data_IF_396213993774
#
_entry.id   IF_396213993774
#
_cell.length_a   1.000
_cell.length_b   1.000
_cell.length_c   1.000
_cell.angle_alpha   90.00
_cell.angle_beta   90.00
_cell.angle_gamma   90.00
#
_symmetry.space_group_name_H-M   'P 1'
#
loop_
_entity.id
_entity.type
_entity.pdbx_description
1 polymer ?
#
# COMPACT_ATOMS: atom_id res chain seq x y z
N UNK A 1 -11.81 -14.43 -14.43
CA UNK A 1 -9.90 -14.60 -15.01
C UNK A 1 -9.32 -13.36 -15.30
N UNK A 2 -8.40 -12.88 -14.85
CA UNK A 2 -7.69 -11.56 -15.46
C UNK A 2 -7.34 -11.45 -16.62
N UNK A 3 -7.75 -10.70 -17.66
CA UNK A 3 -7.34 -10.11 -18.82
C UNK A 3 -6.29 -9.50 -18.75
N UNK A 4 -5.00 -10.14 -19.39
CA UNK A 4 -3.91 -8.31 -19.90
C UNK A 4 -4.36 -8.57 -20.97
N UNK A 5 -5.06 -7.51 -21.82
CA UNK A 5 -5.16 -6.98 -23.10
C UNK A 5 -3.83 -6.87 -23.28
N UNK A 6 -2.89 -7.60 -23.95
CA UNK A 6 -1.31 -7.72 -25.03
C UNK A 6 -1.75 -6.96 -26.14
N UNK A 7 -0.97 -5.90 -26.73
CA UNK A 7 -0.90 -5.43 -28.10
C UNK A 7 -0.18 -6.44 -28.78
N UNK A 8 -0.04 -7.29 -29.99
CA UNK A 8 0.81 -7.66 -30.88
C UNK A 8 2.15 -7.58 -30.89
N UNK A 9 2.64 -6.19 -30.39
CA UNK A 9 4.03 -6.08 -30.72
C UNK A 9 4.90 -6.10 -29.29
N UNK A 10 4.13 -6.95 -28.41
CA UNK A 10 5.15 -6.88 -27.02
C UNK A 10 5.46 -5.69 -26.04
N UNK A 11 4.66 -4.62 -26.44
CA UNK A 11 4.81 -3.20 -25.66
C UNK A 11 3.84 -3.77 -24.46
N UNK A 12 4.16 -3.45 -23.18
CA UNK A 12 2.90 -3.04 -22.35
C UNK A 12 2.31 -2.37 -22.89
N UNK A 13 0.97 -2.64 -23.21
CA UNK A 13 -0.77 -1.92 -23.33
C UNK A 13 -0.18 -0.34 -22.39
N UNK A 14 -0.81 0.35 -23.15
CA UNK A 14 -1.30 1.51 -21.69
C UNK A 14 -1.66 1.59 -20.59
N UNK A 15 -2.98 0.33 -21.12
CA UNK A 15 -3.32 -0.23 -19.50
C UNK A 15 -2.32 -0.43 -18.62
N UNK A 16 -1.31 -1.38 -19.20
CA UNK A 16 -0.32 -1.95 -17.96
C UNK A 16 0.51 -1.39 -16.98
N UNK A 17 -0.01 0.40 -17.28
CA UNK A 17 0.93 0.78 -16.71
C UNK A 17 -0.01 1.53 -15.87
N UNK A 18 -1.26 1.72 -15.82
CA UNK A 18 -2.46 2.50 -14.96
C UNK A 18 -2.44 0.78 -14.36
N UNK A 19 -3.04 -0.29 -14.67
CA UNK A 19 -3.43 -1.56 -14.53
C UNK A 19 -1.98 -2.76 -14.21
N UNK A 20 -1.22 -2.31 -13.28
CA UNK A 20 0.21 -3.49 -12.96
C UNK A 20 -0.60 -4.69 -13.07
N UNK A 21 -1.50 -5.08 -12.20
CA UNK A 21 -2.19 -6.15 -12.03
C UNK A 21 -3.04 -6.43 -13.00
N UNK A 22 -3.33 -6.47 -14.19
CA UNK A 22 -4.68 -6.85 -14.92
C UNK A 22 -5.34 -5.91 -14.54
N UNK A 23 -6.73 -5.55 -15.40
CA UNK A 23 -7.82 -5.76 -15.09
C UNK A 23 -8.58 -6.76 -15.00
N UNK A 24 -9.77 -6.67 -14.02
CA UNK A 24 -11.04 -7.53 -13.83
C UNK A 24 -11.81 -7.72 -14.75
N UNK A 25 -12.18 -9.06 -15.12
CA UNK A 25 -12.88 -9.02 -16.35
C UNK A 25 -14.32 -8.63 -16.41
N UNK A 26 -14.89 -8.31 -15.32
CA UNK A 26 -16.00 -7.38 -15.17
C UNK A 26 -15.51 -5.94 -15.18
N UNK A 27 -14.71 -5.51 -15.03
CA UNK A 27 -14.20 -4.38 -15.31
C UNK A 27 -13.78 -3.92 -16.77
N UNK A 28 -13.31 -4.51 -17.55
CA UNK A 28 -13.51 -4.74 -18.88
C UNK A 28 -14.99 -4.81 -19.68
N UNK A 29 -15.61 -5.83 -19.31
CA UNK A 29 -16.70 -5.80 -19.83
C UNK A 29 -17.79 -4.56 -19.45
N UNK A 30 -17.42 -3.77 -18.30
CA UNK A 30 -18.91 -2.86 -18.01
C UNK A 30 -18.06 -1.41 -19.10
N UNK A 31 -17.04 -1.31 -19.29
CA UNK A 31 -16.51 -0.19 -20.28
C UNK A 31 -16.99 -0.84 -21.82
N UNK A 32 -16.86 -2.22 -22.10
CA UNK A 32 -16.95 -2.39 -23.23
C UNK A 32 -18.87 -2.01 -23.79
N UNK A 33 -19.58 -2.08 -22.88
CA UNK A 33 -21.17 -1.96 -22.61
C UNK A 33 -21.56 -0.10 -22.61
N UNK A 34 -20.78 0.15 -21.53
CA UNK A 34 -21.33 1.34 -21.32
C UNK A 34 -20.33 2.27 -21.45
N UNK A 35 -19.11 2.02 -21.90
CA UNK A 35 -17.82 3.47 -22.90
C UNK A 35 -18.34 3.90 -24.01
N UNK A 36 -18.57 5.25 -23.75
CA UNK A 36 -18.54 6.21 -24.91
C UNK A 36 -17.68 7.52 -25.11
N UNK A 37 -17.31 7.27 -26.40
CA UNK A 37 -15.98 8.60 -26.77
C UNK A 37 -16.58 9.41 -26.54
N UNK A 38 -16.12 10.80 -25.68
CA UNK A 38 -16.48 12.18 -25.05
C UNK A 38 -16.62 12.79 -25.95
N UNK A 39 -15.99 12.46 -27.27
CA UNK A 39 -16.09 13.32 -28.06
C UNK A 39 -17.52 13.43 -29.22
N UNK A 40 -16.88 12.28 -30.15
CA UNK A 40 -18.31 11.82 -30.56
C UNK A 40 -18.99 10.25 -30.26
N UNK A 41 -19.25 10.27 -29.38
CA UNK A 41 -20.19 9.62 -28.29
C UNK A 41 -20.42 8.50 -29.01
N UNK A 42 -19.25 7.86 -30.06
CA UNK A 42 -19.23 6.24 -29.84
C UNK A 42 -18.97 5.03 -28.91
N UNK A 43 -19.07 4.28 -29.24
CA UNK A 43 -19.06 3.06 -28.47
C UNK A 43 -17.50 2.80 -28.09
N UNK A 44 -17.14 2.02 -27.14
CA UNK A 44 -15.44 1.83 -27.12
C UNK A 44 -15.92 0.79 -27.88
N UNK A 45 -14.60 0.46 -29.16
CA UNK A 45 -14.06 -0.66 -29.28
C UNK A 45 -13.74 -1.57 -28.39
N UNK A 46 -13.86 -2.89 -28.60
CA UNK A 46 -13.83 -4.40 -27.61
C UNK A 46 -12.53 -4.56 -27.64
N UNK A 47 -11.38 -3.96 -28.62
CA UNK A 47 -10.00 -4.33 -27.88
C UNK A 47 -9.25 -3.02 -27.86
N UNK A 48 -10.47 -2.26 -27.33
CA UNK A 48 -9.87 -0.70 -27.21
C UNK A 48 -8.90 0.04 -27.80
N UNK A 49 -9.38 -0.29 -29.01
CA UNK A 49 -8.62 0.48 -30.14
C UNK A 49 -9.10 1.73 -30.24
N UNK A 50 -8.28 2.94 -30.81
CA UNK A 50 -8.47 4.52 -30.81
C UNK A 50 -9.57 4.53 -31.69
N UNK A 51 -10.32 5.74 -31.03
CA UNK A 51 -11.79 5.68 -31.80
C UNK A 51 -11.11 6.65 -33.32
N UNK A 52 -11.94 6.43 -33.68
CA UNK A 52 -11.58 6.93 -35.68
C UNK A 52 -12.19 8.43 -35.26
N UNK A 53 -11.98 9.30 -34.08
CA UNK A 53 -12.81 10.40 -34.56
C UNK A 53 -11.91 11.42 -34.48
N UNK A 54 -11.64 12.88 -35.64
CA UNK A 54 -10.30 13.79 -35.53
C UNK A 54 -10.22 14.58 -34.91
N UNK A 55 -10.73 14.71 -33.53
CA UNK A 55 -10.12 15.61 -32.66
C UNK A 55 -9.09 15.12 -32.05
N UNK A 56 -7.64 16.33 -31.21
CA UNK A 56 -6.37 15.93 -30.69
C UNK A 56 -7.11 15.22 -29.32
N UNK A 57 -6.61 14.19 -28.61
CA UNK A 57 -6.86 13.37 -27.36
C UNK A 57 -6.00 14.30 -26.42
N UNK A 58 -7.16 15.50 -26.00
CA UNK A 58 -6.79 16.22 -24.86
C UNK A 58 -7.02 15.17 -23.73
N UNK A 59 -6.19 14.83 -22.99
CA UNK A 59 -6.09 13.86 -21.84
C UNK A 59 -7.22 14.39 -20.84
N UNK A 60 -7.79 13.58 -20.23
CA UNK A 60 -7.93 13.03 -18.93
C UNK A 60 -9.24 12.18 -19.16
N UNK A 61 -8.60 10.84 -19.07
CA UNK A 61 -9.00 9.91 -18.36
C UNK A 61 -8.71 9.43 -16.62
N UNK A 62 -8.37 10.13 -15.62
CA UNK A 62 -7.50 10.40 -14.78
C UNK A 62 -5.65 10.61 -15.18
N UNK A 63 -5.27 11.25 -15.69
CA UNK A 63 -3.78 11.28 -16.06
C UNK A 63 -3.52 9.96 -16.61
N UNK A 64 -4.02 9.21 -17.67
CA UNK A 64 -4.04 8.29 -18.61
C UNK A 64 -4.06 9.17 -20.15
N UNK A 65 -3.34 8.97 -20.73
CA UNK A 65 -3.39 10.00 -22.44
C UNK A 65 -4.60 9.36 -23.07
N UNK A 66 -4.97 8.29 -23.33
CA UNK A 66 -5.23 7.48 -24.33
C UNK A 66 -7.16 7.25 -24.51
N UNK A 67 -7.85 7.08 -23.57
CA UNK A 67 -8.98 7.62 -23.53
C UNK A 67 -10.20 8.66 -23.74
N UNK A 68 -10.77 8.90 -23.94
CA UNK A 68 -11.73 10.30 -22.89
C UNK A 68 -12.92 9.37 -23.05
N UNK A 69 -13.42 9.57 -21.71
CA UNK A 69 -14.58 8.92 -21.24
C UNK A 69 -15.79 9.40 -20.28
N UNK A 70 -16.91 9.59 -20.66
CA UNK A 70 -17.61 9.66 -19.79
C UNK A 70 -18.23 8.50 -19.54
N UNK A 71 -18.69 8.47 -17.98
CA UNK A 71 -18.90 6.81 -17.60
C UNK A 71 -20.25 7.47 -16.60
N UNK A 72 -20.91 8.02 -16.86
CA UNK A 72 -22.39 8.56 -16.18
C UNK A 72 -23.67 7.45 -16.14
N UNK A 73 -22.78 6.08 -15.70
CA UNK A 73 -23.67 4.77 -15.83
C UNK A 73 -23.79 4.10 -13.80
N UNK A 74 -25.01 4.16 -13.75
CA UNK A 74 -25.31 3.38 -12.18
C UNK A 74 -24.31 2.15 -12.00
N UNK A 75 -23.97 2.56 -11.25
CA UNK A 75 -22.85 1.22 -10.29
C UNK A 75 -21.00 1.50 -10.93
N UNK A 76 -20.94 2.44 -11.71
CA UNK A 76 -19.52 2.85 -11.83
C UNK A 76 -18.75 3.04 -10.79
N UNK A 77 -19.04 3.44 -9.84
CA UNK A 77 -18.49 3.65 -8.36
C UNK A 77 -18.24 2.19 -7.50
N UNK A 78 -19.14 1.31 -7.49
CA UNK A 78 -19.44 0.39 -6.95
C UNK A 78 -18.06 -0.63 -7.68
N UNK A 79 -17.93 -0.76 -8.94
CA UNK A 79 -16.74 -1.30 -9.66
C UNK A 79 -15.55 -1.22 -8.92
N UNK A 80 -15.43 0.62 -9.51
CA UNK A 80 -13.95 0.80 -9.10
C UNK A 80 -13.70 0.30 -7.92
N UNK A 81 -14.65 0.53 -6.75
CA UNK A 81 -14.14 0.03 -5.54
C UNK A 81 -13.80 -1.14 -5.26
N UNK A 82 -14.83 -2.27 -5.88
CA UNK A 82 -14.12 -3.79 -5.78
C UNK A 82 -12.84 -4.01 -6.67
N UNK A 83 -12.51 -3.20 -7.80
CA UNK A 83 -11.29 -3.40 -8.52
C UNK A 83 -10.37 -2.49 -7.57
N UNK A 84 -10.52 -1.08 -6.83
CA UNK A 84 -9.09 -1.30 -5.82
C UNK A 84 -9.06 -2.35 -4.58
N UNK A 85 -10.31 -2.68 -4.49
CA UNK A 85 -9.81 -3.63 -3.21
C UNK A 85 -9.08 -4.81 -3.29
N UNK A 86 -9.51 -5.24 -5.11
CA UNK A 86 -8.55 -6.40 -5.62
C UNK A 86 -7.20 -5.73 -5.53
N UNK A 87 -6.78 -4.84 -6.41
CA UNK A 87 -5.02 -4.23 -6.32
C UNK A 87 -4.74 -4.13 -5.17
N UNK A 88 -5.36 -3.80 -4.18
CA UNK A 88 -5.05 -3.60 -2.77
C UNK A 88 -4.84 -5.24 -2.19
N UNK A 89 -5.56 -5.84 -2.44
CA UNK A 89 -5.02 -7.45 -1.53
C UNK A 89 -4.05 -7.82 -2.77
N UNK A 90 -3.60 -8.27 -4.10
CA UNK A 90 -2.78 -8.31 -5.27
C UNK A 90 -1.24 -7.66 -4.40
N UNK A 91 -1.38 -6.47 -4.29
CA UNK A 91 -0.10 -5.63 -4.09
C UNK A 91 0.09 -6.73 -2.32
N UNK A 92 -0.92 -6.83 -1.74
CA UNK A 92 -0.38 -7.19 0.00
C UNK A 92 0.13 -8.83 -0.13
N UNK A 93 -0.55 -9.64 -1.35
CA UNK A 93 0.05 -10.98 -1.82
C UNK A 93 1.46 -10.96 -2.08
N UNK A 94 1.62 -9.99 -3.21
CA UNK A 94 3.33 -10.14 -4.03
C UNK A 94 4.43 -9.86 -2.80
N UNK A 95 3.39 -8.47 -1.49
CA UNK A 95 4.17 -8.37 -0.61
C UNK A 95 4.66 -9.00 0.41
N UNK A 96 3.95 -9.95 0.64
CA UNK A 96 4.02 -11.23 1.42
C UNK A 96 5.18 -12.37 0.56
N UNK A 97 4.74 -12.53 -0.66
CA UNK A 97 5.60 -13.61 -1.68
C UNK A 97 7.19 -13.15 -1.79
N UNK A 98 7.72 -11.68 -1.60
CA UNK A 98 8.81 -11.19 -1.55
C UNK A 98 9.52 -11.17 -0.54
N UNK A 99 8.90 -11.10 0.52
CA UNK A 99 9.16 -11.31 1.69
C UNK A 99 9.37 -12.51 2.15
N UNK A 100 10.13 -13.75 1.74
CA UNK A 100 10.18 -15.17 2.44
C UNK A 100 9.65 -15.42 3.25
N UNK A 101 9.25 -14.50 4.33
CA UNK A 101 9.06 -14.52 6.12
C UNK A 101 8.02 -14.02 6.79
N UNK A 102 7.06 -15.12 7.05
CA UNK A 102 5.86 -14.79 7.61
C UNK A 102 5.58 -14.24 8.82
N UNK A 103 5.92 -12.97 9.04
CA UNK A 103 5.80 -12.37 10.80
C UNK A 103 4.56 -12.95 11.40
N UNK A 104 4.92 -13.89 12.68
CA UNK A 104 4.39 -15.15 13.35
C UNK A 104 3.43 -13.86 14.39
N UNK A 105 2.50 -14.31 14.98
CA UNK A 105 2.01 -13.98 16.15
C UNK A 105 2.96 -13.95 17.53
N UNK A 106 3.74 -14.89 17.94
CA UNK A 106 4.68 -14.89 18.87
C UNK A 106 6.46 -13.80 19.07
N UNK A 107 6.76 -14.01 17.59
CA UNK A 107 7.70 -12.80 17.38
C UNK A 107 6.82 -11.11 17.51
N UNK A 108 5.62 -11.09 17.33
CA UNK A 108 4.58 -9.75 17.29
C UNK A 108 4.28 -9.44 19.12
N UNK A 109 4.63 -10.86 19.88
CA UNK A 109 4.32 -11.03 21.09
C UNK A 109 5.44 -10.55 21.82
N UNK A 110 7.19 -11.06 21.37
CA UNK A 110 8.17 -10.64 21.81
C UNK A 110 8.33 -9.36 21.65
N UNK A 111 8.31 -8.67 20.42
CA UNK A 111 8.29 -7.21 20.07
C UNK A 111 7.31 -6.15 21.28
N UNK A 112 6.17 -6.60 21.24
CA UNK A 112 5.58 -5.80 22.05
C UNK A 112 6.06 -5.84 23.54
N UNK A 113 6.63 -7.15 24.08
CA UNK A 113 7.28 -7.26 25.54
C UNK A 113 8.54 -6.19 25.43
N UNK A 114 9.35 -6.45 24.42
CA UNK A 114 10.80 -5.64 24.01
C UNK A 114 10.42 -3.97 23.54
N UNK A 115 9.44 -4.01 23.09
CA UNK A 115 8.91 -2.32 23.35
C UNK A 115 8.09 -1.86 24.30
N UNK A 116 8.24 -2.74 25.45
CA UNK A 116 7.52 -2.55 26.83
C UNK A 116 5.95 -1.72 26.50
N UNK A 117 5.47 -2.53 25.75
CA UNK A 117 4.11 -2.43 24.80
C UNK A 117 3.79 -0.68 24.81
N UNK A 118 4.95 -0.03 23.98
CA UNK A 118 4.83 1.76 24.00
C UNK A 118 5.01 1.61 22.17
N UNK A 119 4.31 2.70 21.95
CA UNK A 119 4.84 2.82 20.69
C UNK A 119 6.45 3.35 19.94
N UNK A 120 6.43 2.42 19.30
CA UNK A 120 7.66 2.95 19.26
C UNK A 120 8.33 4.68 18.67
N UNK A 121 7.84 4.93 17.86
CA UNK A 121 7.61 6.62 17.66
C UNK A 121 7.90 7.81 18.78
N UNK A 122 6.74 7.83 19.39
CA UNK A 122 6.20 8.67 20.41
C UNK A 122 6.05 7.94 21.78
N UNK A 123 6.24 6.63 22.28
CA UNK A 123 5.96 6.19 23.44
C UNK A 123 5.02 5.91 24.26
N UNK A 124 3.98 6.31 23.68
CA UNK A 124 2.57 6.06 24.18
C UNK A 124 2.43 4.66 24.18
N UNK A 125 1.54 4.56 25.55
CA UNK A 125 1.34 3.29 26.11
C UNK A 125 0.37 2.66 24.74
N UNK A 126 0.55 1.65 23.96
CA UNK A 126 -0.07 0.98 23.08
C UNK A 126 -1.51 -0.06 23.77
N UNK A 127 -1.81 -0.13 25.15
CA UNK A 127 -2.55 -0.98 25.92
C UNK A 127 -4.02 0.68 26.08
N UNK A 128 -4.86 -0.02 25.68
CA UNK A 128 -6.67 0.80 26.35
C UNK A 128 -6.99 0.70 27.40
N UNK A 129 -7.85 1.48 27.92
CA UNK A 129 -8.36 1.55 29.21
C UNK A 129 -8.48 -0.09 29.62
N UNK A 130 -9.17 -0.55 28.77
CA UNK A 130 -9.76 -2.08 28.87
C UNK A 130 -8.57 -3.32 29.06
N UNK A 131 -7.33 -2.56 29.02
CA UNK A 131 -6.44 -3.68 28.81
C UNK A 131 -5.86 -4.52 27.52
N UNK A 132 -6.84 -3.98 26.32
CA UNK A 132 -6.32 -4.20 25.22
C UNK A 132 -5.02 -3.82 24.75
N UNK A 133 -4.41 -4.59 24.00
CA UNK A 133 -3.84 -4.16 22.61
C UNK A 133 -3.87 -3.64 22.03
N UNK A 134 -3.33 -2.33 21.67
CA UNK A 134 -3.91 -1.37 20.45
C UNK A 134 -2.81 -0.87 19.42
N UNK A 135 -2.41 -1.61 18.58
CA UNK A 135 -1.24 -1.27 17.98
C UNK A 135 -1.35 -1.54 16.18
N UNK A 136 -0.48 -1.05 15.41
CA UNK A 136 -0.41 -1.24 14.46
C UNK A 136 1.32 -1.66 13.83
N UNK A 137 1.54 -2.54 13.02
CA UNK A 137 2.53 -3.35 12.21
C UNK A 137 2.70 -2.46 11.74
N UNK A 138 4.39 -1.67 12.25
CA UNK A 138 4.61 -0.59 11.17
C UNK A 138 5.84 -0.84 10.60
N UNK A 139 6.18 -0.80 9.00
CA UNK A 139 7.34 -1.27 8.71
C UNK A 139 8.52 0.11 9.05
N UNK A 140 9.12 -0.09 9.52
CA UNK A 140 10.45 0.98 9.78
C UNK A 140 11.06 1.43 9.03
N UNK A 141 11.50 0.49 8.04
CA UNK A 141 11.90 1.39 6.28
C UNK A 141 10.48 1.23 5.77
N UNK A 142 10.22 1.88 5.08
CA UNK A 142 8.68 1.83 3.70
C UNK A 142 8.98 1.00 2.79
N UNK A 143 7.84 0.45 2.61
CA UNK A 143 7.55 -0.73 1.44
C UNK A 143 8.17 -0.22 0.17
N UNK A 144 8.02 1.43 -0.09
CA UNK A 144 8.51 2.01 -0.97
C UNK A 144 9.54 2.26 -1.41
N UNK A 145 10.13 2.57 -0.11
CA UNK A 145 11.64 2.57 0.17
C UNK A 145 12.62 1.36 -0.29
N UNK A 146 11.67 0.39 -0.26
CA UNK A 146 12.39 -1.31 -0.51
C UNK A 146 12.64 -1.99 0.66
N UNK A 147 11.74 -1.52 2.00
CA UNK A 147 11.74 -2.06 3.12
C UNK A 147 10.80 -3.81 2.39
N UNK A 148 11.15 -4.51 3.49
CA UNK A 148 10.17 -5.59 3.14
C UNK A 148 9.55 -5.85 4.49
N UNK A 149 8.34 -7.11 4.29
CA UNK A 149 7.08 -7.64 5.54
C UNK A 149 8.20 -8.52 6.54
N UNK A 150 9.02 -8.31 7.06
CA UNK A 150 10.29 -9.39 7.74
C UNK A 150 9.94 -8.70 9.31
N UNK A 151 9.99 -9.47 10.28
CA UNK A 151 9.87 -9.21 11.49
C UNK A 151 10.76 -7.94 11.82
N UNK A 152 12.44 -7.95 11.87
CA UNK A 152 13.43 -7.01 11.71
C UNK A 152 13.24 -5.59 11.13
N UNK A 153 11.78 -5.68 10.16
CA UNK A 153 11.37 -4.23 9.66
C UNK A 153 10.09 -3.92 10.21
N UNK A 154 9.28 -5.14 11.07
CA UNK A 154 8.12 -4.31 12.20
C UNK A 154 8.86 -3.57 13.44
N UNK A 155 7.98 -2.56 13.21
CA UNK A 155 7.59 -1.89 14.72
C UNK A 155 6.48 -1.91 15.15
N UNK A 156 6.20 -1.90 16.69
CA UNK A 156 4.76 -1.60 17.11
C UNK A 156 4.33 0.43 16.61
N UNK A 157 3.46 0.72 16.28
CA UNK A 157 3.29 2.19 16.02
C UNK A 157 1.96 2.16 16.84
N UNK A 158 1.45 3.34 17.14
CA UNK A 158 0.22 3.88 17.89
C UNK A 158 -0.28 4.44 16.57
N UNK A 159 -1.92 4.16 16.41
CA UNK A 159 -2.20 4.83 15.13
C UNK A 159 -2.48 6.10 14.47
N UNK A 160 -1.98 7.78 15.32
CA UNK A 160 -1.16 8.82 15.12
C UNK A 160 -0.58 8.81 13.91
N UNK A 161 0.49 8.35 14.86
CA UNK A 161 2.03 7.79 14.55
C UNK A 161 2.39 7.05 13.27
N UNK A 162 1.77 6.17 13.08
CA UNK A 162 0.97 5.07 11.69
C UNK A 162 0.62 6.26 10.54
N UNK A 163 -0.26 7.06 10.79
CA UNK A 163 -0.95 7.91 9.69
C UNK A 163 0.38 9.04 9.40
N UNK A 164 0.66 9.59 10.14
CA UNK A 164 1.49 10.43 9.93
C UNK A 164 3.27 10.22 8.85
N UNK A 165 3.42 8.79 9.10
CA UNK A 165 4.45 8.12 8.56
C UNK A 165 4.13 8.31 7.31
N UNK A 166 3.13 7.72 6.48
CA UNK A 166 2.84 7.44 5.38
C UNK A 166 3.66 6.11 4.55
N UNK A 167 4.36 6.95 3.92
CA UNK A 167 5.61 6.37 2.94
C UNK A 167 6.93 6.52 2.94
N UNK A 168 6.78 7.36 4.18
CA UNK A 168 8.23 7.76 5.01
C UNK A 168 8.78 6.68 5.35
N UNK A 169 10.21 6.93 6.03
CA UNK A 169 11.17 5.39 7.08
C UNK A 169 11.05 6.34 8.32
N UNK A 170 11.00 4.77 9.19
CA UNK A 170 10.91 5.41 10.46
C UNK A 170 11.52 6.29 11.21
N UNK A 171 12.81 6.73 10.40
CA UNK A 171 13.77 8.15 11.35
C UNK A 171 13.04 9.33 11.08
N UNK A 172 12.35 9.63 9.83
CA UNK A 172 11.83 11.13 9.37
C UNK A 172 10.73 11.43 10.88
N UNK A 173 9.82 10.26 11.05
CA UNK A 173 8.64 10.34 11.80
C UNK A 173 9.08 10.24 13.45
N UNK A 174 10.35 9.43 13.53
CA UNK A 174 11.17 9.28 15.18
C UNK A 174 11.52 11.03 15.25
N UNK A 175 12.06 11.87 14.50
CA UNK A 175 12.58 13.47 14.71
C UNK A 175 11.81 14.18 14.73
N UNK A 176 10.25 13.95 14.00
CA UNK A 176 9.21 15.03 14.10
C UNK A 176 8.61 14.53 15.98
N UNK A 177 7.80 13.33 16.34
CA UNK A 177 7.61 13.40 17.38
C UNK A 177 9.03 13.06 18.69
N UNK A 178 9.87 13.74 18.52
CA UNK A 178 11.39 14.02 19.45
C UNK A 178 10.95 14.62 20.07
N UNK A 179 10.67 15.70 19.47
CA UNK A 179 10.15 17.51 19.56
C UNK A 179 9.11 17.51 20.69
N UNK A 180 7.69 16.56 20.64
CA UNK A 180 7.46 16.13 21.34
C UNK A 180 7.49 15.66 22.45
N UNK A 181 8.15 14.95 23.12
CA UNK A 181 8.03 13.98 24.13
C UNK A 181 8.56 14.67 25.65
N UNK A 182 8.47 14.71 25.86
CA UNK A 182 8.84 14.90 27.82
C UNK A 182 9.46 14.26 28.09
N UNK A 183 10.26 15.03 29.04
CA UNK A 183 11.82 15.11 29.56
C UNK A 183 12.14 13.38 30.02
N UNK A 184 11.04 12.49 30.20
CA UNK A 184 10.96 11.30 31.05
C UNK A 184 10.71 10.37 29.99
N UNK A 185 10.18 10.53 28.57
CA UNK A 185 10.45 10.11 27.33
C UNK A 185 11.53 10.24 26.86
N UNK A 186 12.26 11.35 26.67
CA UNK A 186 13.48 11.46 25.79
C UNK A 186 14.44 10.99 26.68
N UNK A 187 14.50 10.41 27.91
CA UNK A 187 15.71 9.51 28.55
C UNK A 187 15.27 7.93 28.62
N UNK A 188 13.82 8.17 28.25
CA UNK A 188 13.55 6.42 28.06
C UNK A 188 13.51 5.91 26.03
N UNK A 189 12.96 6.96 25.62
CA UNK A 189 13.07 6.57 24.26
C UNK A 189 14.52 5.64 23.21
N UNK A 190 15.28 6.26 23.45
CA UNK A 190 16.66 5.75 23.09
C UNK A 190 17.07 4.15 23.46
N UNK A 191 16.76 4.29 24.77
CA UNK A 191 16.81 2.98 25.49
C UNK A 191 15.63 1.78 24.68
N UNK A 192 14.44 2.04 25.02
CA UNK A 192 13.69 1.49 23.99
C UNK A 192 14.15 1.43 22.58
N UNK A 193 14.45 1.72 21.79
CA UNK A 193 15.26 2.02 20.24
C UNK A 193 16.03 0.99 20.30
N UNK A 194 16.79 1.12 21.16
CA UNK A 194 18.15 -0.38 21.18
C UNK A 194 17.80 -1.23 21.48
N UNK A 195 16.92 -1.87 22.83
CA UNK A 195 16.50 -3.04 22.57
C UNK A 195 15.58 -3.28 21.23
N UNK A 196 14.99 -2.79 21.00
CA UNK A 196 14.20 -3.12 19.52
C UNK A 196 15.07 -3.57 18.45
N UNK A 197 16.41 -2.30 18.20
CA UNK A 197 17.42 -2.86 17.13
C UNK A 197 17.79 -4.11 17.35
N UNK A 198 18.67 -4.45 18.41
CA UNK A 198 19.26 -5.34 19.11
C UNK A 198 17.78 -6.91 19.25
N UNK A 199 16.71 -6.85 19.17
CA UNK A 199 15.91 -7.54 19.31
C UNK A 199 16.05 -8.08 17.35
N UNK A 200 15.49 -6.78 16.50
CA UNK A 200 15.90 -7.15 15.14
C UNK A 200 17.31 -7.93 14.82
N UNK A 201 18.61 -7.55 15.16
CA UNK A 201 19.75 -8.23 14.57
C UNK A 201 19.57 -9.43 15.13
N UNK A 202 18.81 -10.23 16.18
CA UNK A 202 18.70 -11.81 16.60
C UNK A 202 17.82 -11.94 15.77
N UNK A 203 16.81 -11.79 15.17
CA UNK A 203 15.98 -12.02 14.59
C UNK A 203 16.66 -12.41 12.67
N UNK A 204 17.03 -11.76 12.69
CA UNK A 204 17.80 -11.89 11.59
C UNK A 204 19.03 -12.57 11.25
N UNK A 205 19.70 -12.59 12.27
CA UNK A 205 20.90 -14.13 12.19
C UNK A 205 20.35 -15.35 12.63
N UNK A 206 18.82 -15.09 13.01
CA UNK A 206 18.08 -16.81 13.27
C UNK A 206 17.72 -17.01 11.51
N UNK A 207 17.95 -16.10 10.65
CA UNK A 207 16.82 -16.10 9.54
C UNK A 207 17.78 -16.36 8.32
N UNK A 208 19.11 -16.19 8.57
CA UNK A 208 20.38 -16.77 7.66
C UNK A 208 21.06 -18.30 7.89
N UNK A 209 20.74 -18.64 8.83
CA UNK A 209 20.78 -20.41 9.12
C UNK A 209 19.17 -20.92 8.69
#
# INVERSE_FOLDING_TARGET
MCTWIVDEDDRPNHLDVYFPYGVHSDFVKFFIENGRCLNCNAPIKKDFSRCDCTLPHYDLLFESPDFHLVIESPGYGELIEKERLRVHRERRVRRIAISNKVVTKDQIDELFSVQEGRCYYCGILLIDAKGKRKFHKDHYRSLKNGGLHSIDNIVLACASCNIAKREDDGDEVSFFYHKSLTQAEKRRMPQLRKKVAAFHEVQKEQADL
#
